data_IF_081402827335
#
_entry.id   IF_081402827335
#
_cell.length_a   1.000
_cell.length_b   1.000
_cell.length_c   1.000
_cell.angle_alpha   90.00
_cell.angle_beta   90.00
_cell.angle_gamma   90.00
#
_symmetry.space_group_name_H-M   'P 1'
#
loop_
_entity.id
_entity.type
_entity.pdbx_description
1 polymer ?
#
# COMPACT_ATOMS: atom_id res chain seq x y z
N UNK A 1 -40.74 -7.66 1.58
CA UNK A 1 -41.74 -7.57 2.56
C UNK A 1 -41.45 -6.09 3.38
N UNK A 2 -43.17 -6.42 3.86
CA UNK A 2 -42.98 -4.88 4.59
C UNK A 2 -43.42 -4.93 5.85
N UNK A 3 -42.73 -4.63 6.89
CA UNK A 3 -43.03 -4.67 8.00
C UNK A 3 -43.60 -3.08 8.84
N UNK A 4 -44.35 -3.75 9.78
CA UNK A 4 -44.62 -2.13 10.51
C UNK A 4 -43.81 -1.89 11.90
N UNK A 5 -43.91 -0.56 12.10
CA UNK A 5 -42.99 -0.17 12.95
C UNK A 5 -44.08 0.99 13.87
N UNK A 6 -45.04 0.81 14.78
CA UNK A 6 -45.72 1.99 15.70
C UNK A 6 -44.87 1.98 16.97
N UNK A 7 -45.58 3.72 17.35
CA UNK A 7 -44.61 4.11 18.10
C UNK A 7 -45.57 4.68 19.76
N UNK A 8 -45.63 4.11 20.27
CA UNK A 8 -46.51 4.70 21.42
C UNK A 8 -45.85 5.57 22.57
N UNK A 9 -46.32 6.95 22.68
CA UNK A 9 -45.08 7.98 23.85
C UNK A 9 -46.13 8.58 24.89
N UNK A 10 -45.71 8.70 26.25
CA UNK A 10 -46.66 9.54 26.95
C UNK A 10 -45.25 10.24 27.55
N UNK A 11 -45.45 11.49 28.05
CA UNK A 11 -44.71 12.14 29.00
C UNK A 11 -44.59 11.51 30.11
N UNK A 12 -43.55 11.29 30.65
CA UNK A 12 -43.32 11.15 32.20
C UNK A 12 -43.74 9.41 32.06
N UNK A 13 -43.76 8.29 31.19
CA UNK A 13 -44.37 7.39 31.43
C UNK A 13 -42.97 6.63 30.16
N UNK A 14 -42.52 6.92 29.42
CA UNK A 14 -42.02 6.34 28.62
C UNK A 14 -42.09 6.13 27.20
N UNK A 15 -41.18 6.02 26.39
CA UNK A 15 -41.47 5.40 24.90
C UNK A 15 -41.41 3.96 24.33
N UNK A 16 -42.61 3.44 23.99
CA UNK A 16 -42.65 1.83 23.33
C UNK A 16 -42.81 2.07 22.03
N UNK A 17 -41.65 0.71 20.95
CA UNK A 17 -41.52 0.90 19.74
C UNK A 17 -41.98 -0.72 19.91
N UNK A 18 -42.94 -1.11 18.75
CA UNK A 18 -43.65 -1.96 18.23
C UNK A 18 -42.97 -2.53 16.94
N UNK A 19 -42.91 -3.12 16.74
CA UNK A 19 -41.69 -3.65 15.62
C UNK A 19 -42.57 -5.04 15.18
N UNK A 20 -43.50 -5.12 13.86
CA UNK A 20 -43.83 -6.47 13.59
C UNK A 20 -43.12 -6.78 12.33
N UNK A 21 -42.35 -7.97 11.92
CA UNK A 21 -42.04 -8.75 11.17
C UNK A 21 -42.74 -9.64 10.30
N UNK A 22 -43.36 -9.42 8.98
CA UNK A 22 -43.86 -10.91 8.45
C UNK A 22 -43.08 -12.33 8.34
N UNK A 23 -43.17 -12.85 9.44
CA UNK A 23 -42.65 -14.61 9.45
C UNK A 23 -42.83 -15.40 8.14
N UNK A 24 -41.74 -15.02 7.19
CA UNK A 24 -41.93 -16.22 6.23
C UNK A 24 -41.49 -17.55 6.32
N UNK A 25 -42.59 -18.01 6.57
CA UNK A 25 -42.12 -20.06 7.09
C UNK A 25 -41.15 -20.15 5.58
N UNK A 26 -39.90 -20.42 5.25
CA UNK A 26 -39.47 -20.95 3.94
C UNK A 26 -37.96 -21.50 4.50
N UNK A 27 -37.74 -22.62 4.63
CA UNK A 27 -36.69 -23.27 4.21
C UNK A 27 -35.62 -22.82 4.93
N UNK A 28 -35.37 -23.00 6.46
CA UNK A 28 -34.25 -22.91 7.46
C UNK A 28 -32.95 -22.69 6.59
N UNK A 29 -32.31 -21.93 5.67
CA UNK A 29 -31.12 -21.89 4.91
C UNK A 29 -30.32 -21.10 5.96
N UNK A 30 -30.29 -20.47 7.25
CA UNK A 30 -29.53 -20.00 8.27
C UNK A 30 -29.10 -20.82 9.58
N UNK A 31 -29.70 -22.43 8.96
CA UNK A 31 -28.88 -23.75 10.16
C UNK A 31 -27.67 -24.04 9.53
N UNK A 32 -27.47 -23.50 8.06
CA UNK A 32 -25.71 -24.07 7.45
C UNK A 32 -25.25 -22.92 8.02
N UNK A 33 -25.17 -21.60 8.79
CA UNK A 33 -24.04 -20.99 9.23
C UNK A 33 -23.20 -20.34 10.12
N UNK A 34 -23.56 -21.42 11.05
CA UNK A 34 -23.42 -21.82 12.60
C UNK A 34 -21.83 -22.45 12.44
N UNK A 35 -20.78 -21.52 12.65
CA UNK A 35 -19.58 -21.74 12.37
C UNK A 35 -19.40 -22.72 13.46
N UNK A 36 -18.81 -24.35 13.09
CA UNK A 36 -18.31 -24.96 13.59
C UNK A 36 -17.40 -24.68 15.21
N UNK A 37 -17.43 -24.95 16.19
CA UNK A 37 -16.89 -24.57 17.34
C UNK A 37 -15.23 -25.04 17.31
N UNK A 38 -14.61 -25.92 15.86
CA UNK A 38 -13.69 -26.33 15.73
C UNK A 38 -13.32 -26.23 14.28
N UNK A 39 -12.51 -25.08 14.00
CA UNK A 39 -11.53 -25.15 13.08
C UNK A 39 -10.20 -24.41 14.19
N UNK A 40 -9.34 -24.91 13.94
CA UNK A 40 -7.85 -24.89 13.85
C UNK A 40 -7.31 -24.03 12.88
N UNK A 41 -7.15 -22.69 12.83
CA UNK A 41 -6.85 -21.62 12.41
C UNK A 41 -5.48 -21.04 13.08
N UNK A 42 -5.01 -21.41 13.42
CA UNK A 42 -3.47 -21.51 13.54
C UNK A 42 -2.54 -22.74 14.22
N UNK A 43 -2.06 -23.15 12.77
CA UNK A 43 -0.60 -23.47 12.76
C UNK A 43 0.71 -22.60 12.40
N UNK A 44 1.13 -22.18 13.44
CA UNK A 44 2.36 -21.39 13.27
C UNK A 44 3.68 -22.24 12.51
N UNK A 45 4.29 -21.64 11.23
CA UNK A 45 4.97 -22.61 10.44
C UNK A 45 6.31 -22.32 11.37
N UNK A 46 6.84 -23.50 11.99
CA UNK A 46 7.69 -24.06 12.16
C UNK A 46 8.53 -23.75 10.99
N UNK A 47 9.75 -22.58 11.73
CA UNK A 47 10.67 -22.40 11.05
C UNK A 47 11.91 -23.38 11.55
N UNK A 48 12.60 -24.71 10.96
CA UNK A 48 13.58 -25.68 11.07
C UNK A 48 14.35 -24.98 10.34
N UNK A 49 15.81 -24.69 11.17
CA UNK A 49 16.91 -24.48 11.08
C UNK A 49 18.05 -24.62 9.87
N UNK A 50 18.94 -24.13 10.10
CA UNK A 50 20.15 -24.28 9.51
C UNK A 50 20.63 -25.31 8.34
N UNK A 51 21.45 -23.94 7.54
CA UNK A 51 21.67 -24.27 6.20
C UNK A 51 22.66 -23.26 5.72
N UNK A 52 23.91 -23.06 6.33
CA UNK A 52 24.78 -22.36 5.34
C UNK A 52 25.01 -22.07 3.86
N UNK A 53 24.18 -21.62 3.21
CA UNK A 53 24.54 -21.74 1.15
C UNK A 53 25.34 -20.61 1.24
N UNK A 54 26.36 -21.12 0.77
CA UNK A 54 27.31 -20.15 -0.21
C UNK A 54 26.53 -19.06 -1.30
N UNK A 55 26.80 -18.16 -1.41
CA UNK A 55 26.73 -16.76 -2.57
C UNK A 55 27.37 -17.31 -3.83
N UNK A 56 26.08 -18.31 -4.01
CA UNK A 56 25.82 -18.22 -5.62
C UNK A 56 23.94 -18.63 -6.01
N UNK A 57 23.90 -18.00 -5.94
CA UNK A 57 22.79 -17.62 -7.41
C UNK A 57 21.46 -16.37 -6.75
N UNK A 58 22.81 -15.31 -8.19
CA UNK A 58 21.37 -13.78 -8.35
C UNK A 58 20.56 -14.99 -8.97
N UNK A 59 19.46 -14.88 -8.85
CA UNK A 59 18.27 -15.03 -9.62
C UNK A 59 17.93 -13.91 -10.33
N UNK A 60 18.70 -14.19 -11.40
CA UNK A 60 18.53 -12.97 -12.33
C UNK A 60 17.48 -13.50 -13.70
N UNK A 61 17.12 -14.52 -13.24
CA UNK A 61 15.79 -15.04 -14.42
C UNK A 61 14.73 -14.53 -14.05
N UNK A 62 14.17 -13.78 -12.85
CA UNK A 62 12.91 -13.67 -12.68
C UNK A 62 12.64 -12.07 -12.57
N UNK A 63 13.57 -11.42 -12.88
CA UNK A 63 13.94 -9.89 -12.90
C UNK A 63 13.44 -9.75 -14.42
N UNK A 64 13.77 -10.13 -15.73
CA UNK A 64 12.64 -10.37 -17.18
C UNK A 64 11.99 -10.45 -16.88
N UNK A 65 11.43 -11.32 -16.53
CA UNK A 65 9.86 -11.41 -16.76
C UNK A 65 8.97 -10.52 -16.08
N UNK A 66 8.55 -9.47 -16.57
CA UNK A 66 7.16 -8.76 -16.55
C UNK A 66 6.17 -9.97 -16.14
N UNK A 67 5.80 -10.55 -15.79
CA UNK A 67 5.21 -11.22 -15.19
C UNK A 67 4.25 -10.40 -14.25
N UNK A 68 3.29 -10.05 -15.04
CA UNK A 68 1.86 -9.31 -14.99
C UNK A 68 1.53 -10.31 -13.75
N UNK A 69 2.26 -10.09 -12.90
CA UNK A 69 1.60 -10.85 -11.76
C UNK A 69 0.70 -10.42 -11.43
N UNK A 70 -0.63 -10.91 -12.18
CA UNK A 70 -2.07 -10.59 -11.92
C UNK A 70 -2.23 -9.86 -10.88
N UNK A 71 -2.13 -8.43 -10.80
CA UNK A 71 -2.74 -7.55 -10.21
C UNK A 71 -4.16 -7.64 -9.46
N UNK A 72 -4.12 -9.36 -10.01
CA UNK A 72 -5.83 -9.64 -9.38
C UNK A 72 -5.71 -10.29 -7.88
N UNK A 73 -4.82 -9.70 -7.40
CA UNK A 73 -4.54 -10.23 -5.82
C UNK A 73 -5.12 -8.78 -4.97
N UNK A 74 -6.20 -8.57 -5.00
CA UNK A 74 -7.18 -7.79 -4.37
C UNK A 74 -6.49 -7.04 -3.43
N UNK A 75 -6.77 -5.73 -3.45
CA UNK A 75 -6.05 -4.70 -2.51
C UNK A 75 -5.87 -4.78 -1.07
N UNK A 76 -5.39 -4.83 -0.26
CA UNK A 76 -5.77 -4.85 1.00
C UNK A 76 -6.28 -3.22 1.66
N UNK A 77 -7.26 -4.00 2.26
CA UNK A 77 -8.00 -2.74 3.09
C UNK A 77 -8.43 -3.02 4.98
N UNK A 78 -7.53 -2.21 5.48
CA UNK A 78 -7.66 -2.14 7.37
C UNK A 78 -8.86 -2.13 7.43
N UNK A 79 -9.78 -2.43 8.16
CA UNK A 79 -10.95 -1.85 9.00
C UNK A 79 -10.76 -2.18 10.16
N UNK A 80 -10.74 -0.89 10.52
CA UNK A 80 -10.70 0.13 12.09
C UNK A 80 -11.88 0.25 12.97
N UNK A 81 -12.89 -0.68 13.66
CA UNK A 81 -13.85 -0.33 14.05
C UNK A 81 -14.08 -1.28 15.08
N UNK A 82 -14.85 -0.64 16.12
CA UNK A 82 -15.04 -1.12 17.28
C UNK A 82 -16.39 -2.34 17.42
N UNK A 83 -17.27 -1.70 16.69
CA UNK A 83 -18.88 -1.95 16.81
C UNK A 83 -18.75 -3.31 15.70
N UNK A 84 -19.00 -4.47 16.48
CA UNK A 84 -18.52 -6.17 15.62
C UNK A 84 -19.90 -5.97 14.47
N UNK A 85 -21.05 -5.34 14.90
CA UNK A 85 -22.44 -5.75 13.71
C UNK A 85 -21.81 -4.82 12.40
N UNK A 86 -20.91 -3.63 12.46
CA UNK A 86 -20.76 -2.37 11.51
C UNK A 86 -19.37 -2.83 11.03
N UNK A 87 -18.69 -3.42 11.26
CA UNK A 87 -17.36 -4.11 11.07
C UNK A 87 -17.96 -5.27 9.85
N UNK A 88 -18.76 -6.31 10.66
CA UNK A 88 -19.49 -7.32 9.44
C UNK A 88 -20.44 -6.59 8.49
N UNK A 89 -20.81 -5.51 8.27
CA UNK A 89 -21.86 -5.09 7.02
C UNK A 89 -20.64 -4.53 6.28
N UNK A 90 -19.39 -3.97 6.99
CA UNK A 90 -18.52 -3.51 5.79
C UNK A 90 -18.12 -5.04 5.50
N UNK A 91 -17.38 -5.80 6.19
CA UNK A 91 -16.93 -7.30 5.72
C UNK A 91 -18.05 -7.73 4.37
N UNK A 92 -19.18 -7.81 4.43
CA UNK A 92 -20.39 -8.40 3.59
C UNK A 92 -20.17 -7.84 2.55
N UNK A 93 -20.05 -6.34 2.21
CA UNK A 93 -20.15 -5.23 1.47
C UNK A 93 -18.54 -5.68 0.19
N UNK A 94 -16.92 -5.93 1.07
CA UNK A 94 -15.92 -5.96 0.51
C UNK A 94 -15.56 -7.23 0.41
N UNK A 95 -15.54 -8.02 1.07
CA UNK A 95 -14.49 -9.26 0.58
C UNK A 95 -14.55 -9.85 -0.19
N UNK A 96 -15.17 -10.06 -1.13
CA UNK A 96 -15.29 -10.13 -2.73
C UNK A 96 -14.14 -9.88 -3.32
N UNK A 97 -14.03 -8.58 -3.26
CA UNK A 97 -13.51 -7.47 -3.96
C UNK A 97 -12.01 -7.37 -3.22
N UNK A 98 -11.95 -7.54 -1.69
CA UNK A 98 -10.60 -6.75 -0.93
C UNK A 98 -10.47 -7.88 -0.72
N UNK A 99 -9.02 -8.09 0.56
CA UNK A 99 -8.24 -8.53 0.96
C UNK A 99 -8.92 -8.10 2.59
N UNK A 100 -9.55 -8.48 3.38
CA UNK A 100 -9.40 -7.41 4.67
C UNK A 100 -9.02 -7.99 6.17
N UNK A 101 -8.08 -6.76 6.37
CA UNK A 101 -7.29 -7.06 7.78
C UNK A 101 -8.82 -6.15 8.62
N UNK A 102 -8.85 -6.52 10.25
CA UNK A 102 -9.67 -5.78 10.76
C UNK A 102 -8.79 -5.56 11.91
N UNK A 103 -9.58 -4.45 13.20
CA UNK A 103 -8.75 -3.87 14.08
C UNK A 103 -10.21 -2.85 15.25
N UNK A 104 -9.92 -3.39 16.11
CA UNK A 104 -11.03 -3.00 17.06
C UNK A 104 -11.09 -1.10 17.77
N UNK A 105 -9.83 -0.92 17.93
CA UNK A 105 -9.45 0.57 17.82
C UNK A 105 -8.11 0.48 17.52
N UNK A 106 -8.05 2.41 17.46
CA UNK A 106 -6.73 2.91 16.74
C UNK A 106 -5.98 2.45 17.26
N UNK A 107 -5.06 2.14 18.50
CA UNK A 107 -3.63 1.14 19.29
C UNK A 107 -3.95 0.25 17.87
N UNK A 108 -4.37 -1.05 17.72
CA UNK A 108 -4.76 -2.26 17.16
C UNK A 108 -4.75 -1.70 15.41
N UNK A 109 -4.87 -0.64 15.18
CA UNK A 109 -5.19 -0.62 13.40
C UNK A 109 -4.14 0.11 13.47
N UNK A 110 -3.09 1.36 13.79
CA UNK A 110 -2.07 1.23 13.82
C UNK A 110 -0.84 0.40 14.13
N UNK A 111 -0.51 -0.54 15.21
CA UNK A 111 0.47 -1.49 14.65
C UNK A 111 -0.16 -2.60 13.69
N UNK A 112 -1.24 -3.02 13.01
CA UNK A 112 -1.60 -3.72 12.33
C UNK A 112 -1.31 -3.27 10.70
N UNK A 113 -1.56 -1.46 11.05
CA UNK A 113 -0.97 -0.85 9.65
C UNK A 113 0.63 -0.97 9.19
N UNK A 114 0.83 -0.78 10.33
CA UNK A 114 3.13 -1.41 10.23
C UNK A 114 3.49 -2.35 10.06
N UNK A 115 2.84 -3.45 10.12
CA UNK A 115 2.49 -4.95 10.08
C UNK A 115 2.44 -4.72 8.79
N UNK A 116 1.29 -5.11 8.33
CA UNK A 116 0.77 -5.44 6.84
C UNK A 116 0.76 -4.32 6.12
N UNK A 117 0.96 -3.14 6.12
CA UNK A 117 1.35 -1.72 4.85
C UNK A 117 -0.26 -2.26 4.22
N UNK A 118 -1.58 -1.46 4.34
CA UNK A 118 -2.54 -1.89 3.58
C UNK A 118 -2.89 -0.84 2.58
N UNK A 119 -3.12 -1.44 1.34
CA UNK A 119 -3.53 -0.20 0.21
C UNK A 119 -4.45 0.68 0.75
N UNK A 120 -5.34 0.74 1.89
CA UNK A 120 -6.55 1.58 2.06
C UNK A 120 -6.95 1.20 3.51
N UNK A 121 -6.63 2.00 4.67
CA UNK A 121 -7.50 1.96 6.23
C UNK A 121 -9.15 2.79 6.00
N UNK A 122 -9.95 2.16 5.91
CA UNK A 122 -10.84 2.66 6.71
C UNK A 122 -11.25 2.44 8.25
N UNK A 123 -11.56 3.68 9.39
CA UNK A 123 -11.74 3.84 10.39
C UNK A 123 -12.75 4.28 11.08
N UNK A 124 -13.55 4.56 11.93
CA UNK A 124 -14.79 4.58 12.83
C UNK A 124 -14.01 6.00 13.24
N UNK A 125 -14.62 6.93 13.61
CA UNK A 125 -14.38 7.99 13.94
C UNK A 125 -14.19 8.09 15.98
N UNK A 126 -15.23 7.29 16.31
CA UNK A 126 -15.67 7.29 17.54
C UNK A 126 -15.52 5.84 18.31
N UNK A 127 -13.76 5.85 18.81
CA UNK A 127 -13.33 4.57 19.21
C UNK A 127 -12.86 4.25 20.36
N UNK A 128 -13.14 3.36 21.45
CA UNK A 128 -11.74 3.66 22.80
C UNK A 128 -10.67 3.63 22.39
N UNK A 129 -9.88 4.19 23.49
CA UNK A 129 -8.26 3.93 23.81
C UNK A 129 -7.49 5.52 22.66
N UNK A 130 -8.14 4.90 21.16
CA UNK A 130 -7.36 5.85 19.97
C UNK A 130 -8.35 5.83 19.35
N UNK A 131 -9.26 7.18 18.94
CA UNK A 131 -9.77 7.58 18.00
C UNK A 131 -9.53 7.75 16.48
N UNK A 132 -10.20 7.82 15.58
CA UNK A 132 -9.67 7.76 13.77
C UNK A 132 -9.35 9.13 13.94
N UNK A 133 -9.45 9.93 14.40
CA UNK A 133 -8.38 11.19 14.61
C UNK A 133 -7.20 11.15 14.76
N UNK A 134 -6.88 10.85 16.07
CA UNK A 134 -5.66 10.26 16.75
C UNK A 134 -4.62 9.29 15.17
N UNK A 135 -5.56 8.06 15.10
CA UNK A 135 -5.07 7.25 14.22
C UNK A 135 -4.32 7.96 12.88
N UNK A 136 -5.29 8.97 12.68
CA UNK A 136 -4.95 9.51 11.12
C UNK A 136 -4.09 10.57 11.15
N UNK A 137 -3.54 10.80 12.77
CA UNK A 137 -2.46 12.01 12.42
C UNK A 137 -1.14 10.60 12.74
N UNK A 138 -1.16 9.95 13.66
CA UNK A 138 -0.56 8.90 13.38
C UNK A 138 0.21 8.21 12.42
N UNK A 139 -0.87 8.03 11.49
CA UNK A 139 -0.59 7.69 10.25
C UNK A 139 -0.01 8.97 9.54
N UNK A 140 -0.13 9.77 9.19
CA UNK A 140 0.70 10.66 8.54
C UNK A 140 1.72 11.49 8.93
N UNK A 141 1.96 11.15 10.52
CA UNK A 141 3.23 11.45 10.75
C UNK A 141 4.57 9.95 10.52
N UNK A 142 3.82 9.41 10.32
CA UNK A 142 5.04 7.64 9.84
C UNK A 142 5.48 8.28 8.58
N UNK A 143 6.90 8.14 8.80
CA UNK A 143 7.54 8.01 7.63
C UNK A 143 7.22 6.72 6.34
N UNK A 144 6.96 5.60 7.34
CA UNK A 144 6.64 4.30 6.38
C UNK A 144 5.15 4.56 5.78
N UNK A 145 3.98 5.05 6.82
CA UNK A 145 2.55 4.91 6.13
C UNK A 145 1.99 5.73 5.96
N UNK A 146 3.02 7.18 5.83
CA UNK A 146 1.75 8.77 5.37
C UNK A 146 1.10 8.98 4.21
N UNK A 147 1.62 7.55 3.66
CA UNK A 147 1.19 7.56 1.64
C UNK A 147 -0.24 6.68 1.66
N UNK A 148 -0.63 6.03 2.88
CA UNK A 148 -1.90 5.18 2.74
C UNK A 148 -2.93 5.81 2.82
N UNK A 149 -3.83 6.27 1.90
CA UNK A 149 -5.32 6.56 1.74
C UNK A 149 -6.17 6.14 3.19
N UNK A 150 -6.75 7.08 3.69
CA UNK A 150 -7.55 6.97 4.96
C UNK A 150 -9.19 7.16 4.54
N UNK A 151 -10.09 6.65 4.74
CA UNK A 151 -11.37 6.94 5.31
C UNK A 151 -11.92 6.97 6.19
N UNK A 152 -12.43 8.19 6.45
CA UNK A 152 -12.65 8.34 8.28
C UNK A 152 -14.85 7.81 8.45
N UNK A 153 -15.17 6.68 8.95
CA UNK A 153 -16.32 6.95 8.80
C UNK A 153 -16.39 7.48 9.79
N UNK A 154 -17.84 8.56 10.10
CA UNK A 154 -18.55 9.44 11.31
C UNK A 154 -20.11 9.49 11.51
N UNK A 155 -20.77 9.59 12.61
CA UNK A 155 -21.86 9.69 13.09
C UNK A 155 -22.44 11.33 12.79
N UNK A 156 -21.75 11.91 12.83
CA UNK A 156 -21.40 13.74 12.79
C UNK A 156 -21.84 13.78 11.57
N UNK A 157 -22.29 15.28 11.23
CA UNK A 157 -22.47 15.86 10.04
C UNK A 157 -21.43 16.32 9.20
N UNK A 158 -21.40 16.10 8.10
CA UNK A 158 -19.93 16.68 7.72
C UNK A 158 -19.54 18.19 7.73
N UNK A 159 -20.46 18.91 8.04
CA UNK A 159 -20.28 20.32 8.66
C UNK A 159 -19.49 20.75 9.97
N UNK A 160 -19.51 19.96 10.85
CA UNK A 160 -18.67 19.90 11.76
C UNK A 160 -16.99 19.01 12.07
N UNK A 161 -16.96 18.07 11.08
CA UNK A 161 -15.83 17.56 11.04
C UNK A 161 -15.10 18.19 9.90
N UNK A 162 -15.29 18.56 8.83
CA UNK A 162 -14.54 19.67 7.76
C UNK A 162 -14.25 20.69 8.54
N UNK A 163 -14.44 21.57 9.31
CA UNK A 163 -13.51 22.56 10.16
C UNK A 163 -12.93 21.65 10.61
N UNK A 164 -12.32 20.42 11.08
CA UNK A 164 -11.45 19.68 12.19
C UNK A 164 -10.95 18.79 10.94
N UNK A 165 -11.58 18.23 9.93
CA UNK A 165 -11.15 17.14 8.75
C UNK A 165 -9.76 18.03 8.46
N UNK A 166 -9.74 18.89 7.84
CA UNK A 166 -8.70 19.79 7.08
C UNK A 166 -7.74 19.45 7.91
N UNK A 167 -7.23 19.32 9.14
CA UNK A 167 -5.95 19.57 10.14
C UNK A 167 -5.55 18.23 10.07
N UNK A 168 -6.45 16.51 9.89
CA UNK A 168 -6.54 15.93 10.10
C UNK A 168 -5.88 15.03 9.56
N UNK A 169 -5.70 15.27 8.11
CA UNK A 169 -4.96 14.07 6.82
C UNK A 169 -5.95 13.21 6.56
N UNK A 170 -7.22 13.38 6.62
CA UNK A 170 -8.08 11.97 5.89
C UNK A 170 -7.93 12.44 4.46
N UNK A 171 -8.34 11.38 3.65
CA UNK A 171 -8.61 11.87 2.24
C UNK A 171 -9.98 11.41 2.19
N UNK A 172 -11.03 10.79 2.85
CA UNK A 172 -12.39 11.27 2.74
C UNK A 172 -12.71 10.85 4.10
N UNK A 173 -14.46 11.55 4.29
CA UNK A 173 -15.46 11.30 5.17
C UNK A 173 -16.73 10.46 4.84
N UNK A 174 -17.50 9.58 5.27
CA UNK A 174 -18.24 8.92 4.78
C UNK A 174 -19.13 9.14 6.27
N UNK A 175 -20.51 9.69 5.94
CA UNK A 175 -21.25 9.82 6.93
C UNK A 175 -22.27 8.76 7.16
N UNK A 176 -22.44 8.07 8.97
CA UNK A 176 -23.10 7.04 9.23
C UNK A 176 -25.10 7.49 9.46
N UNK A 177 -25.63 6.84 8.81
CA UNK A 177 -25.97 5.92 7.64
C UNK A 177 -25.14 5.70 6.31
N UNK A 178 -24.17 5.30 5.71
CA UNK A 178 -23.73 5.20 4.62
C UNK A 178 -24.58 4.17 3.51
N UNK A 179 -24.32 4.52 2.28
CA UNK A 179 -24.87 3.43 1.10
C UNK A 179 -22.98 2.47 1.09
N UNK A 180 -24.17 1.20 0.23
CA UNK A 180 -22.82 0.72 0.16
C UNK A 180 -21.88 1.16 -1.10
N UNK A 181 -22.76 1.72 -2.26
CA UNK A 181 -22.07 2.23 -3.57
C UNK A 181 -21.42 3.36 -3.15
N UNK A 182 -21.29 3.82 -2.11
CA UNK A 182 -20.93 5.34 -1.95
C UNK A 182 -19.49 4.65 -1.61
N UNK A 183 -19.29 3.67 -0.68
CA UNK A 183 -18.34 3.15 0.33
C UNK A 183 -17.21 2.77 -0.97
N UNK A 184 -18.04 2.09 -1.98
CA UNK A 184 -17.17 1.33 -3.20
C UNK A 184 -16.51 2.39 -3.71
N UNK A 185 -17.40 3.53 -4.20
CA UNK A 185 -16.95 4.68 -4.98
C UNK A 185 -15.73 5.25 -4.52
N UNK A 186 -16.07 5.65 -3.26
CA UNK A 186 -14.97 6.19 -2.51
C UNK A 186 -13.62 5.37 -2.32
N UNK A 187 -13.87 4.14 -2.13
CA UNK A 187 -12.75 3.24 -1.92
C UNK A 187 -12.04 3.18 -3.76
N UNK A 188 -12.71 2.98 -4.36
CA UNK A 188 -11.69 2.54 -5.80
C UNK A 188 -11.29 4.20 -6.59
N UNK A 189 -12.26 5.38 -6.53
CA UNK A 189 -11.55 6.44 -6.36
C UNK A 189 -9.92 6.76 -5.30
N UNK A 190 -10.09 6.68 -4.83
CA UNK A 190 -8.79 6.31 -3.66
C UNK A 190 -7.72 5.60 -4.40
N UNK A 191 -7.84 4.28 -4.11
CA UNK A 191 -6.75 3.47 -5.03
C UNK A 191 -6.30 3.96 -6.20
N UNK A 192 -7.24 3.73 -7.37
CA UNK A 192 -7.02 4.45 -8.80
C UNK A 192 -5.98 5.29 -8.96
N UNK A 193 -6.35 6.55 -8.05
CA UNK A 193 -5.83 7.69 -7.91
C UNK A 193 -4.06 7.44 -7.61
N UNK A 194 -4.12 6.67 -6.19
CA UNK A 194 -2.62 6.11 -6.12
C UNK A 194 -1.89 5.40 -7.00
N UNK A 195 -2.80 4.46 -8.04
CA UNK A 195 -2.48 3.95 -9.29
C UNK A 195 -1.59 4.65 -10.03
N UNK A 196 -2.28 5.51 -10.22
CA UNK A 196 -2.08 6.49 -11.37
C UNK A 196 -1.03 7.60 -11.19
N UNK A 197 -0.77 8.00 -9.61
CA UNK A 197 0.65 8.68 -9.61
C UNK A 197 1.76 7.70 -9.56
N UNK A 198 1.30 5.92 -9.15
CA UNK A 198 2.74 4.99 -9.12
C UNK A 198 2.84 5.52 -11.09
N UNK A 199 2.09 5.13 -11.75
CA UNK A 199 2.21 5.40 -13.22
C UNK A 199 3.00 6.28 -13.52
N UNK A 200 2.38 7.59 -13.31
CA UNK A 200 2.54 8.61 -13.44
C UNK A 200 4.55 8.59 -12.83
N UNK A 201 4.78 8.41 -12.17
CA UNK A 201 6.36 8.57 -11.43
C UNK A 201 7.11 7.21 -12.10
N UNK A 202 6.73 6.22 -12.36
CA UNK A 202 7.27 5.20 -13.11
C UNK A 202 8.23 5.56 -14.80
N UNK A 203 6.66 6.29 -15.52
CA UNK A 203 7.14 6.71 -16.67
C UNK A 203 8.06 7.98 -16.44
N UNK A 204 7.95 9.26 -15.75
CA UNK A 204 9.25 10.14 -15.43
C UNK A 204 10.45 9.45 -15.25
N UNK A 205 10.08 8.25 -14.47
CA UNK A 205 11.84 8.13 -14.33
C UNK A 205 12.79 7.02 -15.60
N UNK A 206 11.53 6.17 -16.15
CA UNK A 206 12.01 5.90 -17.63
C UNK A 206 12.84 6.77 -18.79
N UNK A 207 11.27 8.01 -18.39
CA UNK A 207 11.72 9.30 -19.71
C UNK A 207 13.30 9.91 -19.87
N UNK A 208 13.33 9.82 -18.17
CA UNK A 208 14.17 10.87 -18.02
C UNK A 208 13.92 12.51 -17.65
N UNK A 209 12.54 12.46 -18.06
CA UNK A 209 12.05 13.52 -18.01
C UNK A 209 11.82 14.61 -16.85
N UNK A 210 12.33 15.22 -16.29
CA UNK A 210 11.99 16.28 -14.86
C UNK A 210 10.46 16.80 -15.00
N UNK A 211 9.62 15.93 -15.20
CA UNK A 211 8.39 16.35 -15.07
C UNK A 211 7.54 15.85 -13.64
N UNK A 212 7.63 16.88 -12.45
CA UNK A 212 7.31 17.12 -11.19
C UNK A 212 5.98 16.14 -11.16
N UNK A 213 6.17 14.66 -10.25
CA UNK A 213 5.05 14.52 -10.21
C UNK A 213 4.51 14.70 -8.67
N UNK A 214 3.01 15.22 -8.51
CA UNK A 214 3.04 15.86 -7.56
C UNK A 214 3.32 14.98 -5.76
N UNK A 215 4.23 14.45 -5.57
CA UNK A 215 4.32 13.72 -4.27
C UNK A 215 4.13 14.11 -3.20
N UNK A 216 3.02 13.74 -2.20
CA UNK A 216 3.38 13.85 -0.35
C UNK A 216 5.04 15.12 -0.49
N UNK A 217 4.38 15.60 0.15
CA UNK A 217 5.73 16.09 1.37
C UNK A 217 6.67 15.17 1.95
N UNK A 218 6.39 14.51 2.34
CA UNK A 218 7.10 13.01 3.16
C UNK A 218 7.22 11.92 2.47
N UNK A 219 6.66 11.86 1.33
CA UNK A 219 6.97 10.48 -0.06
C UNK A 219 8.06 11.04 -0.66
N UNK A 220 8.20 12.80 -0.59
CA UNK A 220 9.41 13.13 -1.41
C UNK A 220 10.81 13.09 -0.45
N UNK A 221 10.42 13.58 0.74
CA UNK A 221 11.59 13.52 2.05
C UNK A 221 12.00 11.77 1.73
N UNK A 222 11.07 10.37 1.73
CA UNK A 222 11.32 9.59 1.72
C UNK A 222 12.22 9.26 0.53
N UNK A 223 11.95 9.42 -0.94
CA UNK A 223 12.36 9.56 -1.83
C UNK A 223 14.13 9.97 -2.39
N UNK A 224 14.05 10.52 -1.55
CA UNK A 224 15.15 11.85 -1.62
C UNK A 224 16.30 11.28 -0.55
N UNK A 225 15.78 11.04 0.84
CA UNK A 225 16.72 10.03 1.49
C UNK A 225 17.39 8.50 1.18
N UNK A 226 16.46 8.07 0.40
CA UNK A 226 16.92 6.80 -0.56
C UNK A 226 17.27 6.78 -1.47
N UNK A 227 17.36 7.86 -2.60
CA UNK A 227 18.15 8.36 -3.13
C UNK A 227 19.30 8.74 -3.13
N UNK A 228 19.92 9.51 -2.41
CA UNK A 228 21.08 9.93 -1.11
C UNK A 228 22.04 8.62 -0.95
N UNK A 229 21.02 8.02 -0.31
CA UNK A 229 21.45 6.34 0.18
C UNK A 229 21.98 5.30 -1.10
N UNK A 230 21.07 5.59 -1.92
CA UNK A 230 21.53 4.62 -3.58
C UNK A 230 22.76 5.04 -4.14
N UNK A 231 22.66 6.22 -4.56
CA UNK A 231 23.67 7.18 -5.21
C UNK A 231 24.81 6.91 -4.53
N UNK A 232 25.05 7.32 -2.97
CA UNK A 232 26.45 7.28 -1.96
C UNK A 232 26.65 5.54 -1.89
N UNK A 233 25.98 3.94 -2.18
CA UNK A 233 26.02 3.11 -2.34
C UNK A 233 26.43 2.53 -3.66
N UNK A 234 26.19 3.15 -4.76
CA UNK A 234 26.08 2.88 -5.78
C UNK A 234 27.68 1.73 -6.32
N UNK A 235 28.31 2.35 -5.86
CA UNK A 235 29.86 2.22 -6.29
C UNK A 235 30.18 0.65 -5.75
N UNK A 236 29.06 0.18 -4.55
CA UNK A 236 29.82 -0.87 -4.08
C UNK A 236 28.80 -2.24 -4.51
N UNK A 237 29.48 -3.15 -4.79
CA UNK A 237 28.74 -4.45 -5.75
C UNK A 237 27.70 -4.99 -4.60
N UNK A 238 27.85 -4.98 -2.61
CA UNK A 238 26.89 -5.37 -1.75
C UNK A 238 25.47 -4.24 -1.64
N UNK A 239 25.27 -3.43 -2.49
CA UNK A 239 24.14 -2.47 -2.40
C UNK A 239 23.10 -3.24 -2.98
N UNK A 240 22.18 -3.72 -2.08
CA UNK A 240 20.85 -4.86 -2.35
C UNK A 240 19.69 -3.93 -1.29
N UNK A 241 19.07 -4.31 -1.56
CA UNK A 241 17.71 -4.12 -0.92
C UNK A 241 17.79 -4.22 0.63
N UNK A 242 18.28 -5.39 1.50
CA UNK A 242 18.48 -5.37 2.78
C UNK A 242 19.58 -4.45 3.35
N UNK A 243 20.40 -3.88 2.53
CA UNK A 243 21.46 -3.24 3.10
C UNK A 243 20.54 -1.56 3.42
N UNK A 244 19.58 -1.48 2.53
CA UNK A 244 18.79 -0.09 2.41
C UNK A 244 17.55 -0.19 3.54
N UNK A 245 17.01 -1.34 3.58
CA UNK A 245 16.31 -1.66 4.83
C UNK A 245 16.87 -1.15 6.05
N UNK A 246 18.04 -1.68 6.08
CA UNK A 246 18.93 -1.57 7.60
C UNK A 246 19.06 -0.21 7.83
N UNK A 247 19.65 0.64 6.20
CA UNK A 247 20.20 2.42 7.21
C UNK A 247 19.18 2.96 6.66
N UNK A 248 17.81 2.62 6.45
CA UNK A 248 16.11 2.99 6.27
C UNK A 248 15.76 3.23 7.57
N UNK A 249 16.38 1.91 8.71
CA UNK A 249 15.59 1.44 9.81
C UNK A 249 14.17 1.17 9.31
N UNK A 250 14.05 0.42 8.85
CA UNK A 250 12.91 -0.68 7.72
C UNK A 250 13.19 -1.99 7.82
N UNK A 251 11.89 -2.84 7.87
CA UNK A 251 12.58 -3.58 8.06
C UNK A 251 12.17 -4.12 6.01
N UNK A 252 12.93 -5.32 5.44
CA UNK A 252 12.53 -5.66 4.08
C UNK A 252 11.33 -5.03 3.45
N UNK A 253 10.27 -6.04 4.07
CA UNK A 253 9.36 -6.00 3.78
C UNK A 253 8.34 -4.50 3.72
N UNK A 254 8.67 -4.04 5.02
CA UNK A 254 8.61 -2.65 4.66
C UNK A 254 9.06 -1.20 3.73
N UNK A 255 10.37 -1.86 3.60
CA UNK A 255 10.78 -0.65 2.09
C UNK A 255 10.73 -1.28 1.15
N UNK A 256 10.40 -2.58 0.60
CA UNK A 256 9.74 -2.83 -1.07
C UNK A 256 8.23 -2.77 -0.62
N UNK A 257 7.25 -2.38 0.10
CA UNK A 257 6.18 -1.98 0.37
C UNK A 257 6.08 -0.70 0.00
N UNK A 258 6.71 0.22 0.49
CA UNK A 258 6.96 1.49 0.71
C UNK A 258 7.47 2.40 -0.95
N UNK A 259 8.26 1.56 -1.20
CA UNK A 259 8.98 1.94 -2.68
C UNK A 259 8.25 1.32 -3.68
N UNK A 260 7.46 0.45 -3.43
CA UNK A 260 6.61 0.02 -4.80
C UNK A 260 4.94 0.96 -4.29
N UNK A 261 4.37 1.22 -3.11
CA UNK A 261 3.83 2.22 -3.25
C UNK A 261 3.49 3.58 -3.99
N UNK A 262 4.97 4.46 -3.82
CA UNK A 262 5.43 5.17 -4.53
C UNK A 262 6.12 5.52 -5.68
N UNK A 263 6.43 4.30 -6.31
CA UNK A 263 7.34 4.21 -7.49
C UNK A 263 6.80 3.11 -8.38
N UNK A 264 6.32 1.71 -7.98
CA UNK A 264 5.62 1.11 -8.79
C UNK A 264 6.92 0.08 -8.79
N UNK A 265 7.90 0.65 -8.38
CA UNK A 265 9.26 -0.65 -8.59
C UNK A 265 9.27 -1.61 -7.34
N UNK A 266 9.67 -2.60 -6.86
CA UNK A 266 10.57 -3.21 -5.99
C UNK A 266 11.63 -2.50 -5.41
N UNK A 267 12.34 -2.59 -4.52
CA UNK A 267 13.18 -1.84 -3.83
C UNK A 267 14.22 -2.15 -4.59
N UNK A 268 14.64 -3.55 -5.29
CA UNK A 268 15.68 -3.99 -6.13
C UNK A 268 15.61 -3.70 -7.39
N UNK A 269 13.99 -3.38 -8.22
CA UNK A 269 14.27 -2.78 -9.40
C UNK A 269 14.53 -1.51 -9.06
N UNK A 270 14.22 -0.74 -8.49
CA UNK A 270 14.63 0.86 -8.16
C UNK A 270 16.06 1.17 -8.20
N UNK A 271 16.86 0.28 -7.21
CA UNK A 271 18.42 0.00 -7.63
C UNK A 271 18.72 0.23 -8.73
N UNK A 272 18.21 -1.18 -9.54
CA UNK A 272 18.88 -1.06 -10.80
C UNK A 272 17.99 -0.01 -11.69
N UNK A 273 17.05 0.42 -11.71
CA UNK A 273 16.69 1.61 -12.46
C UNK A 273 17.06 3.11 -12.06
N UNK A 274 17.94 3.24 -10.62
CA UNK A 274 19.06 4.40 -10.67
C UNK A 274 20.43 4.00 -10.71
N UNK A 275 20.83 2.90 -11.36
CA UNK A 275 22.55 2.52 -12.00
C UNK A 275 22.03 2.86 -13.35
N UNK A 276 20.96 2.00 -14.07
CA UNK A 276 20.56 2.37 -15.52
C UNK A 276 20.48 3.94 -16.31
N UNK A 277 20.04 4.95 -15.21
CA UNK A 277 19.99 6.56 -15.14
C UNK A 277 21.33 6.95 -15.00
N UNK A 278 22.23 6.51 -13.73
CA UNK A 278 23.52 6.96 -13.64
C UNK A 278 24.54 6.31 -15.21
N UNK A 279 23.77 5.17 -15.64
CA UNK A 279 24.97 5.08 -16.82
C UNK A 279 24.70 5.48 -18.09
N UNK A 280 23.36 5.72 -18.25
CA UNK A 280 22.48 6.67 -19.38
C UNK A 280 23.01 8.50 -18.97
N UNK A 281 23.10 9.09 -18.41
CA UNK A 281 23.75 9.87 -17.85
C UNK A 281 25.94 9.96 -17.90
N UNK A 282 26.06 9.26 -17.99
CA UNK A 282 27.81 8.94 -17.62
C UNK A 282 27.64 8.69 -19.32
N UNK A 283 27.22 7.62 -20.13
CA UNK A 283 27.02 7.47 -21.66
C UNK A 283 27.06 8.65 -22.19
N UNK A 284 26.32 9.69 -22.27
CA UNK A 284 25.65 11.15 -22.60
C UNK A 284 27.18 12.22 -22.63
N UNK A 285 27.32 11.85 -21.22
CA UNK A 285 27.96 13.40 -20.74
C UNK A 285 29.98 12.64 -20.70
N UNK A 286 30.14 11.57 -20.80
CA UNK A 286 31.66 11.52 -21.09
C UNK A 286 32.14 10.41 -21.96
N UNK A 287 33.26 10.74 -22.07
CA UNK A 287 33.98 9.21 -23.41
C UNK A 287 34.36 8.64 -22.45
N UNK A 288 34.70 7.94 -21.17
CA UNK A 288 34.57 7.05 -19.94
C UNK A 288 34.11 6.02 -20.80
N UNK A 289 35.16 4.47 -20.79
CA UNK A 289 34.66 3.31 -21.82
C UNK A 289 33.68 2.50 -21.09
N UNK A 290 33.06 1.64 -22.00
CA UNK A 290 31.49 1.02 -21.33
C UNK A 290 31.71 0.70 -20.16
N UNK A 291 32.86 -0.46 -20.15
CA UNK A 291 33.42 -0.98 -18.93
C UNK A 291 33.08 -0.39 -17.97
N UNK A 292 34.42 0.38 -17.58
CA UNK A 292 34.35 1.60 -16.56
C UNK A 292 33.01 2.13 -15.94
N UNK A 293 32.18 2.67 -16.56
CA UNK A 293 30.66 2.97 -16.92
C UNK A 293 30.24 2.36 -15.84
N UNK A 294 30.28 0.72 -16.61
CA UNK A 294 29.31 -0.52 -15.49
C UNK A 294 29.72 -0.78 -14.41
N UNK A 295 31.23 -0.50 -14.30
CA UNK A 295 32.25 -0.58 -12.85
C UNK A 295 31.41 0.53 -11.49
N UNK A 296 30.95 2.03 -12.53
CA UNK A 296 31.12 2.71 -11.55
C UNK A 296 29.36 2.77 -10.83
N UNK A 297 28.65 2.62 -12.31
CA UNK A 297 27.32 1.91 -11.72
C UNK A 297 26.70 0.71 -10.98
N UNK A 298 28.12 -0.25 -10.51
CA UNK A 298 27.77 -0.96 -9.31
C UNK A 298 27.72 -2.11 -10.25
N UNK A 299 27.62 -2.13 -11.41
CA UNK A 299 27.67 -4.11 -12.18
C UNK A 299 29.15 -4.59 -12.53
N UNK A 300 28.89 -5.82 -11.70
CA UNK A 300 30.35 -6.48 -11.62
C UNK A 300 30.92 -7.13 -12.83
N UNK A 301 29.86 -7.22 -13.98
CA UNK A 301 29.79 -8.17 -15.15
C UNK A 301 29.07 -6.67 -16.17
N UNK A 302 30.01 -6.23 -17.44
CA UNK A 302 29.75 -6.12 -18.44
C UNK A 302 28.95 -6.46 -19.30
N UNK A 303 28.54 -7.78 -19.10
CA UNK A 303 27.75 -8.49 -20.04
C UNK A 303 26.61 -8.26 -19.66
N UNK A 304 26.36 -8.26 -18.38
CA UNK A 304 25.02 -8.53 -17.41
C UNK A 304 24.59 -6.91 -17.53
N UNK A 305 25.74 -6.35 -17.52
CA UNK A 305 25.39 -4.85 -17.66
C UNK A 305 24.48 -4.12 -18.88
N UNK A 306 25.59 -5.22 -20.42
CA UNK A 306 25.05 -4.45 -21.58
C UNK A 306 23.54 -5.22 -21.75
N UNK A 307 23.52 -6.39 -21.41
CA UNK A 307 21.57 -6.72 -21.51
C UNK A 307 20.94 -6.04 -20.87
N UNK A 308 21.57 -5.58 -19.18
CA UNK A 308 20.13 -5.21 -18.79
C UNK A 308 19.74 -3.49 -19.41
N UNK A 309 20.95 -2.78 -19.96
CA UNK A 309 20.74 -1.33 -20.60
C UNK A 309 19.88 -1.73 -22.00
N UNK A 310 19.84 -2.74 -22.67
CA UNK A 310 19.52 -2.79 -23.76
C UNK A 310 17.76 -3.50 -24.00
N UNK A 311 17.70 -4.07 -22.64
CA UNK A 311 16.36 -4.15 -22.27
C UNK A 311 15.83 -2.86 -21.75
N UNK A 312 16.45 -2.09 -20.96
CA UNK A 312 15.58 -0.48 -20.56
C UNK A 312 15.37 0.25 -21.64
N UNK A 313 16.48 0.62 -22.53
CA UNK A 313 16.27 1.37 -23.34
C UNK A 313 16.22 1.25 -24.48
N UNK A 314 16.08 -0.31 -25.05
CA UNK A 314 15.74 -0.83 -26.45
C UNK A 314 17.50 -0.32 -27.49
N UNK A 315 18.44 -0.49 -26.86
CA UNK A 315 19.63 -0.61 -27.78
C UNK A 315 20.77 -0.64 -26.38
N UNK A 316 21.80 -0.78 -27.07
CA UNK A 316 23.04 -0.94 -26.35
C UNK A 316 24.05 0.02 -25.70
N UNK A 317 24.83 -0.29 -25.28
CA UNK A 317 25.29 1.60 -24.20
C UNK A 317 25.88 1.76 -25.57
N UNK A 318 26.91 1.34 -26.40
CA UNK A 318 27.50 1.58 -27.52
C UNK A 318 26.48 2.52 -28.52
N UNK A 319 25.65 1.94 -28.69
CA UNK A 319 24.33 2.42 -29.64
C UNK A 319 23.81 3.59 -29.12
N UNK A 320 23.39 3.32 -28.00
CA UNK A 320 23.23 4.83 -27.34
C UNK A 320 24.03 6.06 -27.50
N UNK A 321 25.44 5.53 -26.79
CA UNK A 321 26.22 6.95 -26.89
C UNK A 321 26.53 7.12 -28.51
N UNK A 322 26.51 6.62 -29.63
CA UNK A 322 26.84 7.17 -30.73
C UNK A 322 25.75 7.74 -31.36
N UNK A 323 24.30 7.41 -30.99
CA UNK A 323 23.16 8.16 -31.40
C UNK A 323 23.40 10.07 -30.44
N UNK A 324 23.69 10.12 -29.27
CA UNK A 324 23.56 11.31 -28.73
C UNK A 324 24.98 11.99 -29.13
N UNK A 325 26.29 11.87 -29.52
CA UNK A 325 27.08 12.14 -29.79
C UNK A 325 27.27 12.37 -31.40
#
# INVERSE_FOLDING_TARGET
MYGHIKVESRLGEGTKFMITLPLQHGNSLWEKYLPDEKSDFFQPLSVNGGGVMLAEDYDVERAGENREINDSMHSSILIVEDNEDVSYYIDQLLKKDYHLLYARNGNEGLEKAKEYMPDLILTDLMMPEMDGYELCREIRHSDILNHIPIIIITAKSEEEDRVRGLDTGADAFLQKPFNADELKVRIVKLLEQRRLLREKYSHALHEGTDQAVELSVADQEFLTRLNDLIYSLMGHHNLNSDLLANKMCMSLSQLNRKVRAITGFSSSGYILQMRMDKAKRLLASTNTPVGDIAMKCGFPEISYFSRMFKQTFQMTPSQYRKKIL
#
